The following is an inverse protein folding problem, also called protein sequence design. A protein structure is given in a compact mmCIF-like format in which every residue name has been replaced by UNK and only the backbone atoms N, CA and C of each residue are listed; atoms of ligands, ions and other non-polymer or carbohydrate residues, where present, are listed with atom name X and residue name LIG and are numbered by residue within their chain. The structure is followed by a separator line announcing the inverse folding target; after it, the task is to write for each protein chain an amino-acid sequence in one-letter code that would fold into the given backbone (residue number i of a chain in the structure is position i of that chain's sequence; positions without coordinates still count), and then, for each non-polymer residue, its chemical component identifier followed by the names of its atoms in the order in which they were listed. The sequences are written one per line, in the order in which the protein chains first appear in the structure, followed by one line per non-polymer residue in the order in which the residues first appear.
data_IF_408970009971
#
_entry.id   IF_408970009971
#
_cell.length_a   1.000
_cell.length_b   1.000
_cell.length_c   1.000
_cell.angle_alpha   90.00
_cell.angle_beta   90.00
_cell.angle_gamma   90.00
#
_symmetry.space_group_name_H-M   'P 1'
#
loop_
_entity.id
_entity.type
_entity.pdbx_description
1 polymer ?
#
# COMPACT_ATOMS: atom_id res chain seq x y z
N UNK A 1 -21.45 -37.79 -20.27
CA UNK A 1 -21.41 -36.50 -20.48
C UNK A 1 -22.10 -35.55 -19.38
N UNK A 2 -21.55 -35.45 -18.72
CA UNK A 2 -21.78 -34.60 -17.59
C UNK A 2 -22.64 -32.79 -18.27
N UNK A 3 -23.56 -32.76 -18.43
CA UNK A 3 -24.20 -31.02 -18.87
C UNK A 3 -23.76 -30.34 -17.29
N UNK A 4 -22.71 -29.67 -17.38
CA UNK A 4 -22.11 -28.48 -16.57
C UNK A 4 -23.66 -27.17 -16.71
N UNK A 5 -24.90 -27.42 -16.11
CA UNK A 5 -25.57 -26.01 -16.60
C UNK A 5 -25.20 -25.24 -15.69
N UNK A 6 -24.36 -24.05 -16.56
CA UNK A 6 -23.81 -22.86 -16.24
C UNK A 6 -25.24 -22.26 -15.81
N UNK A 7 -25.77 -22.01 -14.89
CA UNK A 7 -27.03 -21.03 -14.72
C UNK A 7 -26.35 -20.32 -14.05
N UNK A 8 -26.69 -18.48 -14.55
CA UNK A 8 -26.45 -17.50 -13.94
C UNK A 8 -26.98 -17.57 -12.71
N UNK A 9 -25.66 -17.43 -11.93
CA UNK A 9 -25.45 -17.14 -10.47
C UNK A 9 -25.95 -15.71 -9.69
N UNK A 10 -26.67 -15.26 -9.07
CA UNK A 10 -26.88 -13.89 -8.64
C UNK A 10 -26.28 -14.32 -6.80
N UNK A 11 -25.02 -13.09 -6.92
CA UNK A 11 -24.76 -13.19 -5.64
C UNK A 11 -25.22 -11.76 -5.46
N UNK A 12 -25.86 -11.72 -3.82
CA UNK A 12 -25.90 -9.98 -2.89
C UNK A 12 -25.23 -10.16 -1.95
N UNK A 13 -24.61 -8.83 -1.86
CA UNK A 13 -23.78 -8.41 -1.10
C UNK A 13 -23.81 -6.99 -0.51
N UNK A 14 -23.71 -6.05 0.36
CA UNK A 14 -23.73 -4.59 0.78
C UNK A 14 -22.16 -4.85 1.21
N UNK A 15 -21.68 -3.83 0.84
CA UNK A 15 -20.51 -2.91 1.61
C UNK A 15 -21.44 -1.78 2.38
N UNK A 16 -20.82 -1.42 4.13
CA UNK A 16 -21.27 -0.78 4.62
C UNK A 16 -19.84 -0.13 5.43
N UNK A 17 -20.01 1.28 5.59
CA UNK A 17 -18.87 1.65 6.48
C UNK A 17 -19.22 2.37 7.53
N UNK A 18 -18.89 2.74 8.77
CA UNK A 18 -18.95 3.51 10.18
C UNK A 18 -18.06 4.01 10.57
N UNK A 19 -18.10 4.94 11.66
CA UNK A 19 -16.87 5.57 12.43
C UNK A 19 -17.07 5.40 13.80
N UNK A 20 -18.26 4.92 14.20
CA UNK A 20 -18.05 4.12 15.87
C UNK A 20 -18.65 2.67 15.80
N UNK A 21 -18.59 2.08 14.56
CA UNK A 21 -19.19 0.39 14.75
C UNK A 21 -21.18 -0.03 15.18
N UNK A 22 -21.34 1.76 15.46
CA UNK A 22 -22.74 0.85 15.30
C UNK A 22 -23.80 1.98 14.57
N UNK A 23 -23.45 3.12 13.84
CA UNK A 23 -24.00 3.54 12.77
C UNK A 23 -23.62 2.96 11.59
N UNK A 24 -24.37 2.57 10.40
CA UNK A 24 -23.94 2.01 9.77
C UNK A 24 -24.22 2.64 7.72
N UNK A 25 -23.53 2.60 7.55
CA UNK A 25 -23.78 4.04 6.22
C UNK A 25 -24.06 2.38 5.23
N UNK A 26 -24.66 2.60 4.56
CA UNK A 26 -24.41 1.67 3.33
C UNK A 26 -24.02 2.84 2.18
N UNK A 27 -22.97 1.44 1.34
CA UNK A 27 -22.00 2.22 0.67
C UNK A 27 -22.39 1.87 -0.65
N UNK A 28 -22.68 0.43 -1.03
CA UNK A 28 -23.13 -0.81 -2.09
C UNK A 28 -24.37 -1.56 -1.59
N UNK A 29 -24.87 -1.50 -2.47
CA UNK A 29 -25.95 -2.83 -2.27
C UNK A 29 -25.64 -3.62 -4.03
N UNK A 30 -25.28 -4.55 -3.73
CA UNK A 30 -24.65 -4.69 -5.39
C UNK A 30 -25.44 -6.19 -5.37
N UNK A 31 -26.21 -6.73 -6.20
CA UNK A 31 -27.27 -7.91 -7.32
C UNK A 31 -26.50 -8.18 -8.31
N UNK A 32 -25.41 -9.28 -8.58
CA UNK A 32 -24.87 -9.37 -9.72
C UNK A 32 -24.84 -10.80 -9.79
N UNK A 33 -24.67 -11.12 -11.65
CA UNK A 33 -24.67 -12.14 -12.01
C UNK A 33 -22.87 -12.76 -11.14
N UNK A 34 -22.68 -13.84 -10.72
CA UNK A 34 -21.36 -14.30 -10.33
C UNK A 34 -20.77 -14.46 -11.31
N UNK A 35 -19.44 -13.21 -11.54
CA UNK A 35 -18.29 -13.23 -12.54
C UNK A 35 -17.21 -12.29 -11.38
N UNK A 36 -16.04 -12.77 -11.14
CA UNK A 36 -15.24 -12.01 -10.83
C UNK A 36 -15.43 -10.60 -10.12
N UNK A 37 -16.36 -10.44 -9.23
CA UNK A 37 -16.39 -9.19 -8.81
C UNK A 37 -15.38 -8.28 -8.18
N UNK A 38 -14.90 -7.41 -8.83
CA UNK A 38 -13.81 -6.27 -8.78
C UNK A 38 -14.87 -5.13 -8.00
N UNK A 39 -14.62 -4.90 -6.93
CA UNK A 39 -15.20 -3.83 -6.30
C UNK A 39 -14.02 -2.67 -6.41
N UNK A 40 -14.56 -1.34 -6.74
CA UNK A 40 -13.20 -0.39 -6.12
C UNK A 40 -14.04 0.94 -6.10
N UNK A 41 -13.98 1.77 -5.11
CA UNK A 41 -14.45 3.23 -4.83
C UNK A 41 -13.47 4.15 -5.39
N UNK A 42 -14.03 5.35 -5.86
CA UNK A 42 -12.77 6.09 -6.51
C UNK A 42 -12.53 7.34 -5.54
N UNK A 43 -13.75 7.50 -4.88
CA UNK A 43 -13.84 8.93 -4.23
C UNK A 43 -13.51 8.53 -2.61
N UNK A 44 -12.66 8.99 -1.55
CA UNK A 44 -12.12 8.99 -0.65
C UNK A 44 -13.67 9.06 0.53
N UNK A 45 -13.16 7.88 1.16
CA UNK A 45 -14.73 7.96 2.31
C UNK A 45 -13.90 7.68 3.84
N UNK A 46 -14.66 8.24 4.67
CA UNK A 46 -14.04 8.55 6.20
C UNK A 46 -15.00 7.26 6.67
N UNK A 47 -14.02 6.54 7.35
CA UNK A 47 -14.35 5.51 7.95
C UNK A 47 -13.46 4.83 8.80
N UNK A 48 -13.82 4.17 9.87
CA UNK A 48 -13.18 3.75 10.88
C UNK A 48 -13.38 2.06 10.52
N UNK A 49 -14.84 1.60 10.67
CA UNK A 49 -14.72 0.20 10.00
C UNK A 49 -15.85 0.00 8.48
N UNK A 50 -15.22 -0.87 7.90
CA UNK A 50 -15.89 -1.46 6.85
C UNK A 50 -16.32 -3.06 7.04
N UNK A 51 -17.51 -2.86 6.25
CA UNK A 51 -18.64 -4.63 6.93
C UNK A 51 -19.03 -4.87 5.80
N UNK A 52 -18.52 -5.93 4.97
CA UNK A 52 -19.12 -6.66 4.03
C UNK A 52 -20.02 -7.48 4.26
N UNK A 53 -21.15 -7.23 4.19
CA UNK A 53 -22.45 -8.52 4.56
C UNK A 53 -22.89 -9.31 2.94
N UNK A 54 -23.15 -10.84 2.93
CA UNK A 54 -23.84 -11.45 2.47
C UNK A 54 -25.55 -11.10 2.78
N UNK A 55 -26.13 -11.39 1.15
CA UNK A 55 -27.40 -10.84 0.98
C UNK A 55 -27.59 -12.65 0.71
N UNK A 56 -28.80 -12.78 -0.26
CA UNK A 56 -28.60 -13.80 -1.13
C UNK A 56 -27.60 -14.58 -1.46
N UNK A 57 -27.36 -15.82 -1.39
CA UNK A 57 -26.45 -16.45 -1.73
C UNK A 57 -26.83 -17.71 -2.77
N UNK A 58 -26.26 -17.86 -4.06
CA UNK A 58 -26.90 -18.97 -4.50
C UNK A 58 -26.95 -20.36 -3.78
N UNK A 59 -27.50 -21.62 -3.47
CA UNK A 59 -27.52 -22.51 -3.36
C UNK A 59 -27.02 -23.24 -1.88
N UNK A 60 -27.53 -21.90 -0.42
CA UNK A 60 -26.90 -22.17 0.34
C UNK A 60 -25.39 -22.11 0.51
N UNK A 61 -24.52 -21.42 -0.16
CA UNK A 61 -23.43 -21.26 -0.13
C UNK A 61 -22.93 -19.70 0.82
N UNK A 62 -21.97 -20.03 1.54
CA UNK A 62 -21.37 -18.74 2.20
C UNK A 62 -20.65 -17.86 1.33
N UNK A 63 -20.77 -16.71 1.67
CA UNK A 63 -19.92 -15.31 1.10
C UNK A 63 -18.49 -15.71 1.62
N UNK A 64 -17.62 -15.62 0.36
CA UNK A 64 -16.61 -16.01 0.16
C UNK A 64 -15.78 -14.81 -0.19
N UNK A 65 -14.63 -14.39 0.41
CA UNK A 65 -13.91 -13.60 -0.32
C UNK A 65 -12.43 -13.27 -0.43
N UNK A 66 -12.41 -13.65 -1.62
CA UNK A 66 -10.43 -13.61 -2.17
C UNK A 66 -9.48 -13.10 -1.34
N UNK A 67 -10.06 -11.88 -1.22
CA UNK A 67 -9.51 -10.77 -0.88
C UNK A 67 -10.11 -9.48 -0.87
N UNK A 68 -9.62 -8.52 0.44
CA UNK A 68 -10.17 -7.41 0.78
C UNK A 68 -8.73 -6.47 1.07
N UNK A 69 -8.98 -5.38 0.09
CA UNK A 69 -8.01 -4.37 0.31
C UNK A 69 -8.27 -3.12 0.63
N UNK A 70 -7.95 -2.54 1.77
CA UNK A 70 -8.38 -1.46 2.18
C UNK A 70 -7.25 -0.38 1.92
N UNK A 71 -7.09 1.03 0.88
CA UNK A 71 -6.29 1.90 0.82
C UNK A 71 -7.09 3.62 1.29
N UNK A 72 -6.15 3.65 2.08
CA UNK A 72 -6.33 4.79 2.51
C UNK A 72 -5.40 5.87 3.84
N UNK A 73 -5.53 6.90 4.18
CA UNK A 73 -4.89 7.41 5.18
C UNK A 73 -5.20 7.65 6.67
N UNK A 74 -5.07 7.31 7.92
CA UNK A 74 -5.48 7.79 9.50
C UNK A 74 -5.59 9.72 9.06
N UNK A 75 -6.21 10.19 10.28
CA UNK A 75 -6.56 11.10 10.37
C UNK A 75 -5.38 12.00 11.04
N UNK A 76 -4.32 11.42 11.76
CA UNK A 76 -3.73 11.51 12.72
C UNK A 76 -2.34 12.10 11.91
N UNK A 77 -1.14 12.46 12.25
CA UNK A 77 0.29 13.22 12.00
C UNK A 77 0.76 12.55 11.04
N UNK A 78 1.16 12.97 10.18
CA UNK A 78 2.21 11.84 9.25
C UNK A 78 4.01 11.72 9.60
N UNK A 79 4.72 11.03 9.55
CA UNK A 79 5.88 11.16 10.31
C UNK A 79 6.44 12.35 9.42
N UNK A 80 7.53 12.54 10.63
CA UNK A 80 8.33 13.57 9.77
C UNK A 80 9.67 13.29 8.57
N UNK A 81 9.62 14.17 7.68
CA UNK A 81 10.57 13.88 6.62
C UNK A 81 11.67 13.22 7.18
N UNK A 82 12.52 12.23 6.22
CA UNK A 82 13.89 11.46 6.50
C UNK A 82 14.84 12.46 5.83
N UNK A 83 15.60 12.60 7.02
CA UNK A 83 16.84 13.19 6.37
C UNK A 83 18.10 11.86 5.96
N UNK A 84 18.12 11.92 4.72
CA UNK A 84 19.16 10.99 4.22
C UNK A 84 20.41 11.00 4.23
N UNK A 85 21.74 10.43 4.33
CA UNK A 85 22.74 10.08 3.61
C UNK A 85 23.10 8.90 3.20
N UNK A 86 23.88 8.72 2.06
CA UNK A 86 24.36 8.21 1.35
C UNK A 86 25.41 8.15 0.77
N UNK A 87 25.94 6.67 1.41
CA UNK A 87 28.10 7.01 0.97
C UNK A 87 28.30 5.39 0.20
N UNK A 88 28.87 5.69 -0.99
CA UNK A 88 29.41 4.32 -1.50
C UNK A 88 30.33 3.46 -0.09
N UNK A 89 29.89 2.47 -0.49
CA UNK A 89 30.75 1.15 0.38
C UNK A 89 31.86 0.50 -0.11
N UNK A 90 31.36 0.36 -1.07
CA UNK A 90 32.83 -0.65 -2.49
C UNK A 90 31.83 0.03 -3.56
N UNK A 91 32.34 -0.73 -4.81
CA UNK A 91 32.23 -0.96 -6.20
C UNK A 91 30.87 -1.36 -6.51
N UNK A 92 30.05 -1.72 -5.70
CA UNK A 92 28.74 -2.45 -6.21
C UNK A 92 27.43 -1.96 -4.64
N UNK A 93 28.04 -1.69 -3.72
CA UNK A 93 27.28 -1.65 -2.76
C UNK A 93 27.30 -0.03 -1.94
N UNK A 94 26.04 0.66 -1.84
CA UNK A 94 25.87 1.57 -0.83
C UNK A 94 25.20 1.75 -0.12
N UNK A 95 25.39 1.97 1.39
CA UNK A 95 24.91 2.48 2.76
C UNK A 95 24.00 3.77 2.55
N UNK A 96 22.69 3.41 2.76
CA UNK A 96 21.87 4.84 3.42
C UNK A 96 20.75 4.36 4.52
N UNK A 97 21.86 5.91 5.50
CA UNK A 97 21.02 5.64 6.57
C UNK A 97 20.30 7.21 6.64
N UNK A 98 19.58 7.46 7.58
CA UNK A 98 18.33 8.69 8.24
C UNK A 98 18.70 8.79 9.50
N UNK A 99 17.64 9.59 10.17
CA UNK A 99 17.76 10.02 11.13
C UNK A 99 16.48 9.10 11.87
N UNK A 100 16.39 8.83 13.16
CA UNK A 100 15.20 8.01 13.74
C UNK A 100 14.04 8.59 14.05
N UNK A 101 13.12 7.95 13.49
CA UNK A 101 11.65 8.61 13.45
C UNK A 101 10.34 7.84 14.02
N UNK A 102 10.42 8.84 15.60
CA UNK A 102 9.58 8.14 16.30
C UNK A 102 8.32 7.79 15.67
N UNK A 103 7.24 8.16 14.98
CA UNK A 103 6.17 7.95 14.41
C UNK A 103 5.92 7.88 12.98
N UNK A 104 7.33 6.87 12.72
CA UNK A 104 7.31 6.41 11.44
C UNK A 104 6.99 5.10 11.71
N UNK A 105 6.38 3.86 10.82
CA UNK A 105 6.25 2.55 10.46
C UNK A 105 7.43 1.93 9.94
N UNK A 106 7.76 2.91 8.91
CA UNK A 106 8.86 2.46 8.17
C UNK A 106 8.94 3.46 6.99
N UNK A 107 10.19 3.08 6.36
CA UNK A 107 10.83 4.10 5.51
C UNK A 107 10.87 3.31 4.08
N UNK A 108 10.58 4.45 2.65
CA UNK A 108 10.54 3.14 1.49
C UNK A 108 11.73 4.62 0.89
N UNK A 109 12.73 3.69 0.84
CA UNK A 109 14.12 4.19 -0.23
C UNK A 109 14.19 3.75 -1.91
N UNK A 110 13.54 5.11 -2.19
CA UNK A 110 13.58 5.61 -3.87
C UNK A 110 15.24 6.02 -4.34
N UNK A 111 15.31 5.17 -5.63
CA UNK A 111 16.90 5.05 -6.01
C UNK A 111 17.01 5.03 -7.59
N UNK A 112 17.64 5.91 -7.79
CA UNK A 112 17.57 5.59 -9.57
C UNK A 112 19.03 6.32 -10.31
N UNK A 113 19.78 6.35 -11.17
CA UNK A 113 20.42 6.81 -12.17
C UNK A 113 20.47 8.96 -12.10
N UNK A 114 19.06 9.33 -11.83
CA UNK A 114 18.75 10.49 -11.99
C UNK A 114 17.75 10.33 -11.21
N UNK A 115 17.72 12.31 -10.89
CA UNK A 115 16.84 12.68 -9.59
C UNK A 115 15.38 12.68 -9.67
N UNK A 116 15.02 12.54 -11.26
CA UNK A 116 13.48 12.61 -11.55
C UNK A 116 13.61 11.24 -11.81
N UNK A 117 14.22 10.26 -11.59
CA UNK A 117 14.36 9.13 -12.50
C UNK A 117 14.16 7.83 -11.08
N UNK A 118 13.68 7.47 -9.90
CA UNK A 118 14.00 6.84 -9.15
C UNK A 118 13.18 5.44 -8.68
N UNK A 119 13.79 4.68 -10.16
CA UNK A 119 12.43 3.97 -10.25
C UNK A 119 12.66 2.13 -9.72
N UNK A 120 13.87 2.37 -9.21
CA UNK A 120 13.37 1.17 -7.83
C UNK A 120 13.40 1.95 -6.13
N UNK A 121 12.64 0.74 -5.52
CA UNK A 121 12.59 0.69 -4.06
C UNK A 121 12.81 -0.07 -3.43
N UNK A 122 12.78 0.43 -1.79
CA UNK A 122 13.18 -1.03 -0.75
C UNK A 122 12.73 -0.50 0.48
N UNK A 123 11.54 -1.09 0.49
CA UNK A 123 11.03 -0.99 1.92
C UNK A 123 11.65 -1.41 3.14
N UNK A 124 11.76 -0.49 4.35
CA UNK A 124 12.65 -0.90 5.89
C UNK A 124 11.48 -0.59 6.74
N UNK A 125 11.58 -1.23 7.82
CA UNK A 125 11.11 -1.56 9.13
C UNK A 125 11.85 -1.69 10.13
N UNK A 126 11.45 -0.95 11.03
CA UNK A 126 12.83 -1.27 12.43
C UNK A 126 13.99 -1.33 12.07
N UNK A 127 14.37 -0.46 11.07
CA UNK A 127 15.25 0.03 10.90
C UNK A 127 15.74 1.83 10.54
N UNK A 128 16.91 2.68 10.51
CA UNK A 128 17.26 3.57 10.44
C UNK A 128 18.24 3.40 9.12
N UNK A 129 18.47 2.67 8.49
CA UNK A 129 19.74 2.21 7.50
C UNK A 129 19.41 0.88 7.05
N UNK A 130 19.63 1.17 5.68
CA UNK A 130 19.67 -0.09 4.60
C UNK A 130 21.44 -0.19 3.58
N UNK A 131 21.65 -1.74 3.54
CA UNK A 131 22.59 -1.76 2.23
C UNK A 131 22.04 -1.25 1.08
N UNK A 132 22.20 -0.99 0.01
CA UNK A 132 21.88 -1.23 -1.30
C UNK A 132 23.00 -2.33 -1.96
N UNK A 133 22.71 -3.49 -2.78
CA UNK A 133 23.70 -3.96 -2.98
C UNK A 133 23.29 -4.23 -4.47
N UNK A 134 24.59 -5.06 -5.06
CA UNK A 134 24.34 -5.13 -6.59
C UNK A 134 24.10 -3.69 -7.57
N UNK A 135 24.75 -2.48 -7.00
CA UNK A 135 24.72 -1.52 -7.49
C UNK A 135 25.38 -1.38 -8.71
N UNK A 136 25.64 -0.30 -9.75
CA UNK A 136 26.54 -0.40 -11.04
C UNK A 136 28.35 0.25 -10.81
N UNK A 137 29.21 0.16 -10.92
CA UNK A 137 30.29 0.57 -10.37
C UNK A 137 30.63 1.76 -11.34
N UNK A 138 31.30 2.90 -10.35
CA UNK A 138 31.30 3.94 -11.27
C UNK A 138 30.28 4.80 -11.64
N UNK A 139 29.15 4.33 -11.26
CA UNK A 139 27.59 4.86 -11.59
C UNK A 139 27.22 5.59 -10.25
N UNK A 140 27.00 7.20 -10.42
CA UNK A 140 26.23 7.58 -9.97
C UNK A 140 24.82 7.60 -9.40
N UNK A 141 24.17 7.15 -8.28
CA UNK A 141 22.96 7.36 -7.67
C UNK A 141 22.36 8.39 -7.31
N UNK A 142 21.29 8.72 -7.33
CA UNK A 142 19.84 9.24 -6.39
C UNK A 142 19.38 8.79 -5.46
N UNK A 143 19.04 9.50 -4.68
CA UNK A 143 18.35 8.13 -3.33
C UNK A 143 17.32 9.16 -2.82
N UNK A 144 15.87 8.91 -2.54
CA UNK A 144 15.10 9.45 -1.74
C UNK A 144 14.68 9.02 -0.70
N UNK A 145 14.74 8.96 0.86
CA UNK A 145 13.75 8.21 2.03
C UNK A 145 12.48 8.45 1.88
N UNK A 146 11.81 8.12 2.14
CA UNK A 146 9.68 9.03 1.89
C UNK A 146 9.79 7.99 3.64
N UNK A 147 9.44 8.27 4.44
CA UNK A 147 8.89 8.18 5.61
C UNK A 147 7.35 7.82 5.59
N UNK A 148 6.71 6.79 6.25
CA UNK A 148 5.28 6.37 6.30
C UNK A 148 4.84 5.95 7.43
N UNK A 149 3.62 6.29 7.62
CA UNK A 149 2.92 5.43 9.19
C UNK A 149 1.45 5.58 8.43
N UNK A 150 -0.06 5.25 8.72
CA UNK A 150 -1.23 4.98 8.59
C UNK A 150 -1.86 6.19 8.18
N UNK A 151 -1.07 7.60 8.88
CA UNK A 151 -1.83 8.74 8.72
C UNK A 151 -1.01 9.23 6.92
N UNK A 152 -0.12 8.37 6.39
CA UNK A 152 0.28 8.74 5.12
C UNK A 152 1.44 8.80 5.14
N UNK A 153 2.35 9.33 3.62
CA UNK A 153 3.82 9.83 3.60
C UNK A 153 4.16 10.60 3.76
N UNK A 154 5.63 11.22 4.11
CA UNK A 154 6.08 12.42 3.96
C UNK A 154 7.39 12.51 3.01
N UNK A 155 7.58 12.66 1.68
CA UNK A 155 8.82 12.63 0.95
C UNK A 155 10.10 13.38 1.57
N UNK A 156 11.10 12.56 1.45
CA UNK A 156 12.64 13.00 1.95
C UNK A 156 13.27 13.97 0.26
N UNK A 157 14.13 14.76 0.51
CA UNK A 157 15.11 15.35 0.05
C UNK A 157 15.50 13.78 -0.82
N UNK A 158 16.23 14.40 -2.02
CA UNK A 158 16.94 13.61 -2.96
C UNK A 158 18.17 13.73 -2.72
N UNK A 159 18.85 12.66 -2.43
CA UNK A 159 20.67 12.80 -1.86
C UNK A 159 21.19 12.05 -3.51
N UNK A 160 22.41 12.50 -3.31
CA UNK A 160 23.65 12.25 -4.36
C UNK A 160 24.36 11.24 -3.74
N UNK A 161 24.72 10.03 -4.37
CA UNK A 161 26.24 9.15 -4.44
C UNK A 161 26.66 9.19 -5.06
N UNK A 162 27.87 9.41 -5.19
CA UNK A 162 28.75 9.30 -6.20
C UNK A 162 29.38 8.32 -6.61
N UNK A 163 29.30 7.65 -7.69
CA UNK A 163 29.64 6.38 -8.65
C UNK A 163 31.03 5.83 -7.75
#
# INVERSE_FOLDING_TARGET
TRHIETRPQISHYTVETSLDGEAWTLREDVARECSNGYYAYADGIRARYIRVMGGALPYGQTLRISGLRVFGNGAGARPAAAKAAAVRVDALDGKISWQHLDNAQGCNVRYGTAPDKLYHSWLVYGADEVTLSTLMAGQTYYICVDSFNENGITEGDVVKMEG
#
